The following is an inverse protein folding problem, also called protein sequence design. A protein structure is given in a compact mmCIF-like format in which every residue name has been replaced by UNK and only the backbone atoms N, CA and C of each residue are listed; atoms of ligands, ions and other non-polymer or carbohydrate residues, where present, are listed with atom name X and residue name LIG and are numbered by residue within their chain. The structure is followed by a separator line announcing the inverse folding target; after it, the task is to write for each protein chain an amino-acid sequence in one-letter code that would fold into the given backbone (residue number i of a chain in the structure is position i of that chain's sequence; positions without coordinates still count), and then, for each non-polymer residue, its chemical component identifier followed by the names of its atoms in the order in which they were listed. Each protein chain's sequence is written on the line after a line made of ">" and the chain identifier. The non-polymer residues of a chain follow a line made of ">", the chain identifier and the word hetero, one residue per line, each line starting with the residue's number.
data_IF_264229567987
#
_entry.id   IF_264229567987
#
_cell.length_a   1.000
_cell.length_b   1.000
_cell.length_c   1.000
_cell.angle_alpha   90.00
_cell.angle_beta   90.00
_cell.angle_gamma   90.00
#
_symmetry.space_group_name_H-M   'P 1'
#
loop_
_entity.id
_entity.type
_entity.pdbx_description
1 polymer ?
#
# COMPACT_ATOMS: atom_id res chain seq x y z
N UNK A 1 15.21 35.29 30.22
CA UNK A 1 14.46 34.75 30.66
C UNK A 1 14.00 34.20 29.84
N UNK A 2 13.36 33.20 28.96
CA UNK A 2 13.02 33.10 27.70
C UNK A 2 12.26 31.60 27.72
N UNK A 3 10.54 32.22 27.97
CA UNK A 3 9.82 31.04 27.70
C UNK A 3 9.86 30.65 26.57
N UNK A 4 10.53 29.35 26.05
CA UNK A 4 9.71 28.37 25.08
C UNK A 4 8.92 27.93 25.16
N UNK A 5 7.82 27.45 24.58
CA UNK A 5 6.56 27.50 24.70
C UNK A 5 6.61 25.94 23.86
N UNK A 6 6.61 24.71 24.66
CA UNK A 6 6.57 23.62 24.09
C UNK A 6 5.41 23.37 23.58
N UNK A 7 5.10 23.29 22.16
CA UNK A 7 3.99 22.53 21.37
C UNK A 7 4.22 21.02 21.39
N UNK A 8 3.88 20.63 22.98
CA UNK A 8 3.44 19.09 22.85
C UNK A 8 2.48 18.58 21.76
N UNK A 9 2.59 18.06 20.76
CA UNK A 9 1.49 17.48 20.53
C UNK A 9 2.10 15.94 20.70
N UNK A 10 1.32 15.09 21.70
CA UNK A 10 1.55 13.93 21.92
C UNK A 10 0.28 13.43 20.71
N UNK A 11 1.60 12.75 19.72
CA UNK A 11 0.75 12.14 19.20
C UNK A 11 0.34 10.92 19.61
N UNK A 12 -0.85 10.29 19.56
CA UNK A 12 -1.22 9.22 20.33
C UNK A 12 -0.66 8.17 19.07
N UNK A 13 -0.44 6.33 19.26
CA UNK A 13 -0.07 5.85 18.49
C UNK A 13 -1.81 5.34 17.80
N UNK A 14 -1.93 6.26 17.01
CA UNK A 14 -3.07 5.92 16.38
C UNK A 14 -2.88 4.36 15.81
N UNK A 15 -3.73 3.99 15.36
CA UNK A 15 -3.34 2.15 15.01
C UNK A 15 -3.44 2.70 13.59
N UNK A 16 -3.38 2.13 12.19
CA UNK A 16 -3.55 2.09 11.01
C UNK A 16 -5.15 2.18 11.50
N UNK A 17 -5.47 1.46 11.56
CA UNK A 17 -7.29 1.07 11.97
C UNK A 17 -7.99 2.49 12.65
N UNK A 18 -7.60 3.60 13.11
CA UNK A 18 -8.21 5.03 13.68
C UNK A 18 -7.91 5.64 12.75
N UNK A 19 -6.92 5.93 11.62
CA UNK A 19 -6.78 7.00 10.61
C UNK A 19 -7.86 6.53 9.54
N UNK A 20 -8.41 5.44 9.31
CA UNK A 20 -9.42 4.21 8.46
C UNK A 20 -10.94 4.93 9.15
N UNK A 21 -11.16 5.48 10.13
CA UNK A 21 -12.11 5.42 10.77
C UNK A 21 -12.35 6.86 10.71
N UNK A 22 -11.57 7.85 10.40
CA UNK A 22 -12.00 9.52 10.73
C UNK A 22 -12.18 10.43 9.50
N UNK A 23 -12.14 9.34 8.00
CA UNK A 23 -12.51 10.06 6.96
C UNK A 23 -13.98 9.59 6.74
N UNK A 24 -14.74 9.09 7.66
CA UNK A 24 -15.80 9.00 7.28
C UNK A 24 -16.76 9.22 8.37
N UNK A 25 -16.44 10.31 9.64
CA UNK A 25 -16.86 10.93 9.97
C UNK A 25 -17.49 12.59 9.70
N UNK A 26 -17.37 12.40 8.15
CA UNK A 26 -17.17 13.85 8.25
C UNK A 26 -18.63 14.33 7.25
N UNK A 27 -19.78 13.08 6.74
CA UNK A 27 -20.68 12.63 5.77
C UNK A 27 -21.70 12.38 6.72
N UNK A 28 -22.49 12.52 7.35
CA UNK A 28 -23.69 11.77 8.29
C UNK A 28 -24.03 13.31 8.79
N UNK A 29 -25.15 14.33 7.60
CA UNK A 29 -25.63 15.28 8.17
C UNK A 29 -26.24 15.41 6.55
N UNK A 30 -27.44 14.15 6.15
CA UNK A 30 -28.26 14.44 5.33
C UNK A 30 -29.25 13.24 5.62
N UNK A 31 -30.07 13.31 6.02
CA UNK A 31 -31.26 12.12 6.64
C UNK A 31 -32.12 12.20 5.37
N UNK A 32 -32.25 11.00 4.19
CA UNK A 32 -33.40 11.24 3.24
C UNK A 32 -33.44 9.96 2.29
N UNK A 33 -34.07 9.28 1.89
CA UNK A 33 -34.28 8.31 1.08
C UNK A 33 -33.52 6.92 1.23
N UNK A 34 -34.42 6.19 2.05
CA UNK A 34 -33.47 4.71 1.87
C UNK A 34 -33.49 3.88 0.67
N UNK A 35 -33.15 3.82 -0.28
CA UNK A 35 -32.53 3.27 -1.25
C UNK A 35 -32.10 2.05 -0.77
N UNK A 36 -32.41 1.15 -1.19
CA UNK A 36 -31.70 -0.59 -0.84
C UNK A 36 -30.57 -0.39 -1.43
N UNK A 37 -29.55 0.25 -1.05
CA UNK A 37 -27.92 0.17 -1.82
C UNK A 37 -27.51 -1.02 -1.50
N UNK A 38 -27.39 -1.58 -2.81
CA UNK A 38 -27.08 -3.41 -2.90
C UNK A 38 -25.73 -3.02 -3.30
N UNK A 39 -24.95 -3.29 -1.82
CA UNK A 39 -23.27 -3.29 -1.88
C UNK A 39 -22.90 -4.45 -2.12
N UNK A 40 -21.88 -4.70 -3.14
CA UNK A 40 -21.24 -5.74 -2.98
C UNK A 40 -19.95 -5.72 -2.75
N UNK A 41 -19.41 -6.04 -1.74
CA UNK A 41 -18.53 -6.42 -0.71
C UNK A 41 -17.34 -7.09 -1.66
N UNK A 42 -16.26 -6.82 -2.36
CA UNK A 42 -15.37 -7.57 -3.29
C UNK A 42 -14.16 -7.83 -1.94
N UNK A 43 -13.88 -9.06 -1.81
CA UNK A 43 -12.99 -9.89 -1.22
C UNK A 43 -11.53 -9.32 -1.64
N UNK A 44 -10.66 -8.73 -0.83
CA UNK A 44 -9.12 -8.17 -1.23
C UNK A 44 -8.06 -8.88 -1.47
N UNK A 45 -8.39 -10.48 -1.16
CA UNK A 45 -7.70 -11.42 -1.49
C UNK A 45 -8.74 -12.23 -3.13
N UNK A 46 -9.55 -11.78 -3.21
CA UNK A 46 -9.74 -12.39 -4.54
C UNK A 46 -9.48 -11.27 -5.57
N UNK A 47 -9.31 -10.29 -5.36
CA UNK A 47 -8.46 -9.00 -6.24
C UNK A 47 -7.52 -9.07 -6.56
N UNK A 48 -6.46 -9.21 -5.62
CA UNK A 48 -4.90 -9.82 -5.76
C UNK A 48 -4.85 -11.09 -6.44
N UNK A 49 -5.67 -12.21 -6.61
CA UNK A 49 -5.83 -13.97 -7.36
C UNK A 49 -6.77 -13.21 -8.58
N UNK A 50 -7.21 -11.96 -8.28
CA UNK A 50 -7.84 -12.59 -10.31
C UNK A 50 -6.73 -11.12 -10.57
N UNK A 51 -6.14 -10.23 -10.56
CA UNK A 51 -5.14 -9.99 -10.87
C UNK A 51 -3.69 -10.58 -10.88
N UNK A 52 -3.19 -11.89 -9.99
CA UNK A 52 -2.01 -12.84 -10.58
C UNK A 52 -2.95 -13.85 -11.44
N UNK A 53 -3.84 -14.11 -12.13
CA UNK A 53 -4.41 -14.97 -12.78
C UNK A 53 -4.53 -14.38 -14.27
N UNK A 54 -4.71 -12.95 -13.98
CA UNK A 54 -4.70 -12.00 -15.58
C UNK A 54 -3.05 -11.90 -16.32
N UNK A 55 -2.00 -12.62 -15.32
CA UNK A 55 -0.74 -12.01 -15.64
C UNK A 55 -0.24 -13.47 -17.08
N UNK A 56 0.43 -12.46 -18.22
CA UNK A 56 0.98 -13.91 -18.90
C UNK A 56 1.58 -14.51 -18.93
N UNK A 57 1.74 -16.11 -18.92
CA UNK A 57 2.24 -17.37 -18.46
C UNK A 57 3.89 -16.76 -18.23
N UNK A 58 4.50 -15.66 -19.08
CA UNK A 58 5.78 -15.64 -19.27
C UNK A 58 6.04 -14.62 -18.26
N UNK A 59 5.04 -14.47 -17.35
CA UNK A 59 5.56 -13.66 -15.68
C UNK A 59 5.70 -15.08 -14.91
N UNK A 60 4.88 -15.91 -15.24
CA UNK A 60 5.38 -16.84 -14.16
C UNK A 60 6.80 -17.49 -13.93
N UNK A 61 7.16 -17.46 -15.60
CA UNK A 61 8.21 -18.33 -15.58
C UNK A 61 9.60 -16.49 -14.77
N UNK A 62 9.19 -15.94 -15.38
CA UNK A 62 9.85 -15.21 -14.83
C UNK A 62 10.14 -14.80 -13.55
N UNK A 63 8.95 -15.08 -12.69
CA UNK A 63 9.03 -14.62 -10.81
C UNK A 63 9.95 -16.45 -10.54
N UNK A 64 9.70 -17.22 -11.60
CA UNK A 64 10.20 -18.36 -10.87
C UNK A 64 12.01 -18.25 -11.06
N UNK A 65 12.70 -17.62 -11.83
CA UNK A 65 13.66 -17.59 -12.42
C UNK A 65 14.50 -16.44 -11.51
N UNK A 66 13.66 -15.60 -11.31
CA UNK A 66 13.99 -14.20 -10.35
C UNK A 66 14.06 -14.98 -8.93
N UNK A 67 13.08 -15.62 -8.14
CA UNK A 67 13.15 -16.84 -7.33
C UNK A 67 14.33 -17.37 -7.15
N UNK A 68 14.76 -18.24 -8.37
CA UNK A 68 15.82 -19.05 -8.02
C UNK A 68 17.12 -17.80 -8.03
N UNK A 69 17.12 -16.83 -8.72
CA UNK A 69 18.21 -15.94 -8.67
C UNK A 69 18.45 -15.38 -7.22
N UNK A 70 17.90 -15.11 -6.80
CA UNK A 70 17.60 -14.29 -5.18
C UNK A 70 18.30 -15.96 -4.32
N UNK A 71 17.72 -16.80 -4.20
CA UNK A 71 18.09 -17.96 -3.53
C UNK A 71 19.22 -18.38 -3.78
N UNK A 72 19.66 -18.49 -5.47
CA UNK A 72 21.52 -18.39 -5.19
C UNK A 72 22.42 -17.77 -4.97
N UNK A 73 21.65 -16.08 -4.24
CA UNK A 73 22.36 -15.06 -4.06
C UNK A 73 22.91 -14.22 -5.05
N UNK A 74 22.39 -14.60 -6.36
CA UNK A 74 23.24 -13.85 -7.89
C UNK A 74 22.25 -12.73 -8.14
N UNK A 75 21.06 -12.98 -7.76
CA UNK A 75 20.12 -11.32 -7.90
C UNK A 75 20.81 -10.27 -7.81
N UNK A 76 21.50 -10.08 -6.98
CA UNK A 76 22.02 -8.44 -6.69
C UNK A 76 23.30 -8.21 -7.47
N UNK A 77 23.34 -7.76 -8.19
CA UNK A 77 24.24 -7.05 -8.94
C UNK A 77 25.00 -5.63 -9.08
N UNK A 78 25.79 -5.32 -8.71
CA UNK A 78 26.07 -3.81 -8.95
C UNK A 78 24.88 -2.92 -10.11
N UNK A 79 24.77 -3.65 -11.22
CA UNK A 79 23.68 -3.04 -12.10
C UNK A 79 22.72 -2.99 -11.81
N UNK A 80 21.89 -3.96 -11.14
CA UNK A 80 20.17 -3.96 -10.26
C UNK A 80 20.77 -2.94 -8.94
N UNK A 81 21.73 -2.81 -8.54
CA UNK A 81 21.75 -1.83 -7.50
C UNK A 81 21.70 -0.21 -8.11
N UNK A 82 22.36 -0.14 -8.95
CA UNK A 82 22.36 1.08 -9.61
C UNK A 82 21.07 1.61 -10.56
N UNK A 83 20.90 0.67 -11.15
CA UNK A 83 19.31 1.04 -11.34
C UNK A 83 17.86 1.56 -10.31
N UNK A 84 18.29 0.63 -9.31
CA UNK A 84 17.20 0.79 -8.29
C UNK A 84 17.44 2.00 -7.55
N UNK A 85 18.49 2.10 -7.53
CA UNK A 85 19.02 3.58 -6.67
C UNK A 85 18.47 5.05 -7.77
N UNK A 86 18.63 4.76 -9.21
CA UNK A 86 18.35 5.66 -10.10
C UNK A 86 16.82 5.73 -10.04
N UNK A 87 16.11 4.68 -9.71
CA UNK A 87 14.21 4.66 -9.74
C UNK A 87 13.52 5.37 -8.53
N UNK A 88 14.35 4.69 -7.58
CA UNK A 88 14.19 5.43 -6.00
C UNK A 88 14.44 7.12 -6.17
N UNK A 89 15.50 7.60 -6.88
CA UNK A 89 15.72 8.95 -6.71
C UNK A 89 14.99 9.82 -7.63
N UNK A 90 14.81 8.90 -8.80
CA UNK A 90 13.20 9.67 -9.66
C UNK A 90 11.58 9.76 -9.03
N UNK A 91 11.38 9.04 -8.12
CA UNK A 91 10.61 8.69 -6.97
C UNK A 91 10.22 9.72 -6.55
N UNK A 92 11.54 10.63 -5.81
CA UNK A 92 11.61 11.74 -5.02
C UNK A 92 11.41 13.11 -5.27
#
# INVERSE_FOLDING_TARGET
>A
MMDVSTIGNTASPATVRDYFNQSFRSRSDNAGSAVVDDRVEISEIATILSRLAELPEANARRIVEIRREIQSGTYLTADKLDGAIDGLLSDL
#
